data_IF_088914112414
#
_entry.id   IF_088914112414
#
_cell.length_a   1.000
_cell.length_b   1.000
_cell.length_c   1.000
_cell.angle_alpha   90.00
_cell.angle_beta   90.00
_cell.angle_gamma   90.00
#
_symmetry.space_group_name_H-M   'P 1'
#
loop_
_entity.id
_entity.type
_entity.pdbx_description
1 polymer ?
#
# COMPACT_ATOMS: atom_id res chain seq x y z
N UNK A 1 16.57 -0.90 -18.31
CA UNK A 1 15.44 -1.13 -17.43
C UNK A 1 14.16 -0.74 -17.24
N UNK A 2 13.39 -1.65 -16.98
CA UNK A 2 11.83 -1.36 -17.29
C UNK A 2 11.15 -0.16 -16.45
N UNK A 3 10.93 0.82 -16.86
CA UNK A 3 10.56 2.10 -15.92
C UNK A 3 9.15 2.26 -15.93
N UNK A 4 8.10 1.13 -16.44
CA UNK A 4 6.61 1.14 -15.89
C UNK A 4 6.38 -0.35 -15.98
N UNK A 5 5.14 -0.06 -15.01
CA UNK A 5 4.39 -1.71 -15.59
C UNK A 5 3.77 -1.73 -16.32
N UNK A 6 3.66 -2.92 -16.91
CA UNK A 6 3.08 -2.90 -18.24
C UNK A 6 1.77 -4.29 -17.63
N UNK A 7 0.34 -4.25 -18.34
CA UNK A 7 -0.72 -5.27 -18.40
C UNK A 7 -0.57 -6.05 -17.78
N UNK A 8 0.50 -6.87 -18.31
CA UNK A 8 1.07 -8.31 -17.75
C UNK A 8 1.29 -8.64 -16.27
N UNK A 9 2.71 -7.66 -16.03
CA UNK A 9 2.75 -7.58 -14.50
C UNK A 9 1.98 -7.28 -13.46
N UNK A 10 0.81 -6.13 -14.11
CA UNK A 10 -0.17 -5.95 -13.33
C UNK A 10 -1.48 -7.15 -12.91
N UNK A 11 -1.68 -7.84 -14.19
CA UNK A 11 -2.61 -8.89 -13.97
C UNK A 11 -1.42 -10.34 -13.07
N UNK A 12 0.11 -10.06 -13.45
CA UNK A 12 0.62 -11.03 -12.24
C UNK A 12 0.80 -10.84 -10.85
N UNK A 13 1.11 -9.33 -10.00
CA UNK A 13 0.42 -8.44 -9.14
C UNK A 13 -0.74 -8.99 -8.67
N UNK A 14 -2.00 -8.70 -9.13
CA UNK A 14 -3.44 -9.38 -8.85
C UNK A 14 -3.68 -10.35 -8.44
N UNK A 15 -2.82 -11.15 -9.25
CA UNK A 15 -3.19 -12.71 -8.54
C UNK A 15 -2.49 -13.12 -7.44
N UNK A 16 -1.58 -12.58 -7.59
CA UNK A 16 -0.65 -12.61 -6.35
C UNK A 16 -1.25 -12.10 -5.01
N UNK A 17 -1.79 -10.72 -4.99
CA UNK A 17 -1.63 -10.05 -4.20
C UNK A 17 -3.39 -10.05 -3.58
N UNK A 18 -4.08 -10.40 -4.43
CA UNK A 18 -5.77 -10.58 -3.75
C UNK A 18 -5.80 -11.74 -3.06
N UNK A 19 -5.20 -12.96 -2.90
CA UNK A 19 -5.69 -14.03 -1.90
C UNK A 19 -4.93 -13.74 -0.78
N UNK A 20 -4.17 -12.26 -0.42
CA UNK A 20 -3.40 -12.09 0.98
C UNK A 20 -4.20 -10.84 0.76
N UNK A 21 -4.81 -10.30 0.88
CA UNK A 21 -5.31 -8.93 0.82
C UNK A 21 -6.44 -8.64 1.17
N UNK A 22 -7.44 -10.04 0.79
CA UNK A 22 -8.55 -9.73 0.72
C UNK A 22 -9.25 -9.87 2.32
N UNK A 23 -10.12 -9.14 2.85
CA UNK A 23 -10.43 -8.62 4.07
C UNK A 23 -9.56 -8.25 4.93
N UNK A 24 -8.02 -7.58 4.07
CA UNK A 24 -7.52 -7.05 5.25
C UNK A 24 -7.91 -5.64 5.54
N UNK A 25 -7.59 -5.56 7.09
CA UNK A 25 -7.90 -4.19 7.60
C UNK A 25 -6.80 -3.32 6.61
N UNK A 26 -7.65 -2.09 7.12
CA UNK A 26 -6.67 -0.99 6.59
C UNK A 26 -6.15 -0.25 8.13
N UNK A 27 -5.14 0.29 8.49
CA UNK A 27 -5.04 0.83 9.36
C UNK A 27 -4.27 2.31 9.24
N UNK A 28 -2.87 2.34 8.82
CA UNK A 28 -2.32 3.84 8.90
C UNK A 28 -1.86 3.98 7.46
N UNK A 29 -2.27 4.88 6.64
CA UNK A 29 -1.53 5.60 5.04
C UNK A 29 -0.83 6.35 5.51
N UNK A 30 0.11 6.31 4.77
CA UNK A 30 1.47 7.51 4.62
C UNK A 30 1.73 7.70 3.10
N UNK A 31 2.73 8.90 2.93
CA UNK A 31 3.12 9.48 2.02
C UNK A 31 4.34 9.81 1.54
N UNK A 32 5.74 9.02 1.06
CA UNK A 32 7.02 9.42 1.00
C UNK A 32 7.49 9.81 -0.36
N UNK A 33 6.51 10.04 -0.83
CA UNK A 33 6.75 11.24 -2.14
C UNK A 33 5.31 11.46 -3.06
N UNK A 34 5.03 12.31 -3.36
CA UNK A 34 4.07 12.46 -4.42
C UNK A 34 3.19 11.57 -4.93
N UNK A 35 4.25 10.45 -5.71
CA UNK A 35 3.98 9.10 -6.25
C UNK A 35 3.54 7.95 -5.08
N UNK A 36 4.62 8.29 -4.41
CA UNK A 36 4.45 7.21 -3.29
C UNK A 36 3.87 6.85 -2.07
N UNK A 37 2.63 5.88 -2.22
CA UNK A 37 2.03 5.68 -1.10
C UNK A 37 2.35 4.72 -0.05
N UNK A 38 2.06 4.76 0.83
CA UNK A 38 2.53 3.50 2.14
C UNK A 38 1.19 2.71 2.90
N UNK A 39 0.41 2.39 2.56
CA UNK A 39 -0.76 1.98 3.86
C UNK A 39 -0.72 0.28 4.35
N UNK A 40 -0.29 1.02 5.35
CA UNK A 40 -0.10 -0.14 6.74
C UNK A 40 -1.37 -1.09 6.38
N UNK A 41 -1.19 -2.34 6.63
CA UNK A 41 -2.83 -3.04 6.99
C UNK A 41 -2.68 -4.25 7.76
N UNK A 42 -3.16 -4.68 8.03
CA UNK A 42 -3.42 -5.80 9.14
C UNK A 42 -4.48 -7.15 8.17
N UNK A 43 -3.21 -8.36 7.79
CA UNK A 43 -3.72 -9.30 7.18
C UNK A 43 -4.18 -10.23 8.00
N UNK A 44 -5.35 -11.17 8.52
CA UNK A 44 -5.50 -12.16 9.04
C UNK A 44 -4.63 -13.17 9.02
N UNK A 45 -4.05 -13.66 10.09
CA UNK A 45 -2.94 -14.81 10.18
C UNK A 45 -1.78 -14.60 10.08
N UNK A 46 -1.29 -13.33 9.38
CA UNK A 46 0.02 -12.88 8.92
C UNK A 46 0.20 -11.86 9.67
N UNK A 47 -0.70 -11.27 10.41
CA UNK A 47 -0.29 -9.65 10.55
C UNK A 47 -0.18 -8.39 10.40
N UNK A 48 0.66 -7.59 11.05
CA UNK A 48 1.14 -6.56 10.09
C UNK A 48 1.94 -6.10 9.24
N UNK A 49 1.39 -6.15 8.09
CA UNK A 49 1.67 -5.81 6.75
C UNK A 49 2.29 -4.32 6.16
N UNK A 50 2.79 -3.71 4.73
CA UNK A 50 2.98 -2.47 4.53
C UNK A 50 2.64 -2.82 3.28
N UNK A 51 1.77 -2.41 2.43
CA UNK A 51 1.74 -2.13 1.16
C UNK A 51 2.34 -0.84 0.33
N UNK A 52 2.84 -0.84 -0.35
CA UNK A 52 3.58 0.09 -1.02
C UNK A 52 3.31 0.27 -2.24
N UNK A 53 2.70 1.57 -3.10
CA UNK A 53 2.46 1.49 -4.09
C UNK A 53 3.20 3.09 -4.89
N UNK A 54 3.65 2.75 -5.78
CA UNK A 54 4.29 4.02 -6.29
C UNK A 54 3.87 3.93 -7.92
N UNK A 55 3.30 5.16 -7.86
CA UNK A 55 2.40 5.16 -9.20
C UNK A 55 3.09 5.00 -10.40
N UNK A 56 2.82 3.74 -11.23
CA UNK A 56 3.14 3.70 -12.70
C UNK A 56 4.25 2.73 -12.75
N UNK A 57 5.19 2.47 -11.37
CA UNK A 57 6.45 1.87 -11.23
C UNK A 57 6.26 0.45 -10.66
N UNK A 58 5.47 0.68 -9.10
CA UNK A 58 5.65 -1.09 -8.64
C UNK A 58 4.89 -0.70 -7.30
N UNK A 59 4.07 -2.25 -7.79
CA UNK A 59 2.84 -2.50 -5.99
C UNK A 59 3.48 -3.54 -5.44
N UNK A 60 3.94 -3.29 -4.12
CA UNK A 60 4.24 -4.53 -3.13
C UNK A 60 3.88 -4.53 -1.81
N UNK A 61 4.20 -5.71 -1.15
CA UNK A 61 4.30 -5.80 0.02
C UNK A 61 5.12 -5.86 1.13
N UNK A 62 5.83 -5.31 2.39
CA UNK A 62 7.31 -5.16 2.91
C UNK A 62 6.60 -5.49 4.18
N UNK A 63 7.60 -5.79 5.00
CA UNK A 63 7.72 -6.39 6.15
C UNK A 63 8.92 -5.31 6.86
N UNK A 64 9.21 -4.52 6.08
CA UNK A 64 10.50 -3.32 6.75
C UNK A 64 10.34 -1.96 5.79
N UNK A 65 9.23 -0.92 6.42
CA UNK A 65 8.83 0.04 5.67
C UNK A 65 9.82 0.73 5.70
N UNK A 66 9.82 1.82 5.35
CA UNK A 66 10.92 3.22 5.59
C UNK A 66 10.55 3.80 6.73
N UNK A 67 11.05 4.66 7.17
CA UNK A 67 10.66 5.88 8.28
C UNK A 67 9.14 6.56 7.78
N UNK A 68 8.21 7.13 8.55
CA UNK A 68 7.25 7.86 7.82
C UNK A 68 8.06 9.28 7.83
N UNK A 69 7.66 10.36 7.08
CA UNK A 69 7.88 11.90 7.22
C UNK A 69 7.26 12.30 8.45
N UNK A 70 8.12 13.23 9.44
CA UNK A 70 7.47 13.64 10.52
C UNK A 70 6.55 14.74 10.32
N UNK A 71 6.09 15.32 9.12
CA UNK A 71 4.96 16.40 9.03
C UNK A 71 4.16 15.45 8.47
N UNK A 72 2.59 15.27 8.81
CA UNK A 72 1.89 14.39 8.23
C UNK A 72 1.44 15.90 6.71
N UNK A 73 0.82 15.22 5.55
CA UNK A 73 0.42 15.67 4.82
C UNK A 73 -0.97 16.04 4.88
N UNK A 74 -1.45 16.32 3.65
CA UNK A 74 -2.82 16.86 3.77
C UNK A 74 -3.82 15.46 3.08
N UNK A 75 -3.06 15.03 2.17
CA UNK A 75 -3.41 13.87 1.12
C UNK A 75 -3.79 12.63 1.99
N UNK A 76 -2.56 11.92 2.68
CA UNK A 76 -2.78 10.78 3.75
C UNK A 76 -3.81 11.04 4.77
N UNK A 77 -3.94 12.66 5.47
CA UNK A 77 -5.13 12.64 6.46
C UNK A 77 -6.18 12.39 5.74
N UNK A 78 -6.71 12.68 4.38
CA UNK A 78 -7.91 12.37 3.68
C UNK A 78 -8.04 11.46 3.58
N UNK A 79 -6.89 10.69 2.97
CA UNK A 79 -7.27 8.67 2.69
C UNK A 79 -7.25 8.13 4.06
N UNK A 80 -7.24 8.59 5.48
CA UNK A 80 -7.07 8.19 6.47
C UNK A 80 -8.83 8.46 7.15
N UNK A 81 -8.88 9.62 7.07
CA UNK A 81 -10.58 9.94 7.35
C UNK A 81 -11.50 9.32 6.57
N UNK A 82 -11.26 8.57 5.51
CA UNK A 82 -12.20 7.87 4.62
C UNK A 82 -12.28 6.44 4.40
N UNK A 83 -10.87 5.88 4.93
CA UNK A 83 -10.27 4.22 4.37
C UNK A 83 -9.72 3.67 5.90
N UNK A 84 -9.50 4.22 7.10
CA UNK A 84 -9.17 3.76 8.01
C UNK A 84 -10.23 3.31 8.72
N UNK A 85 -9.56 1.60 8.98
CA UNK A 85 -10.48 1.23 9.78
C UNK A 85 -11.61 0.08 8.65
N UNK A 86 -11.42 0.55 7.22
CA UNK A 86 -12.14 -0.63 6.62
C UNK A 86 -11.13 -1.34 5.95
N UNK A 87 -12.30 -2.66 5.48
CA UNK A 87 -11.37 -3.63 4.89
C UNK A 87 -11.68 -3.59 3.14
N UNK A 88 -10.54 -4.27 2.70
CA UNK A 88 -10.13 -3.96 1.47
C UNK A 88 -11.05 -5.52 1.00
#
# INVERSE_FOLDING_TARGET
>A
MKQEMSSVDVAALVKELRPRLLDAKIMKIYQHSPDELRIGLHIFKEGRTNLVIEAGRRLHLTAHPEEAQKLPQSFPMLLRKHLTGGRI
#
